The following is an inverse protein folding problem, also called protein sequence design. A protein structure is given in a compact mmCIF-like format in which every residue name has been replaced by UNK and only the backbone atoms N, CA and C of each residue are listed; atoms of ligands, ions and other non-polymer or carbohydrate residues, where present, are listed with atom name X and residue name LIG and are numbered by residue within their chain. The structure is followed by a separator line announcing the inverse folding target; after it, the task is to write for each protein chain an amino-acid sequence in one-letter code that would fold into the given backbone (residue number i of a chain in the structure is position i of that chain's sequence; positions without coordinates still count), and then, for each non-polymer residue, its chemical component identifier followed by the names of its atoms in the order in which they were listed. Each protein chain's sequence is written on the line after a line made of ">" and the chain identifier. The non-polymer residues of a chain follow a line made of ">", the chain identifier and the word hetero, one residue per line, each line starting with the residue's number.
data_IF_530785547545
#
_entry.id   IF_530785547545
#
_cell.length_a   1.000
_cell.length_b   1.000
_cell.length_c   1.000
_cell.angle_alpha   90.00
_cell.angle_beta   90.00
_cell.angle_gamma   90.00
#
_symmetry.space_group_name_H-M   'P 1'
#
loop_
_entity.id
_entity.type
_entity.pdbx_description
1 polymer ?
#
# COMPACT_ATOMS: atom_id res chain seq x y z
N UNK A 1 13.93 -4.94 9.14
CA UNK A 1 12.70 -3.99 8.44
C UNK A 1 11.69 -3.74 9.84
N UNK A 2 11.50 -2.55 10.37
CA UNK A 2 10.97 -2.61 11.82
C UNK A 2 9.66 -1.40 12.09
N UNK A 3 9.12 -0.97 10.49
CA UNK A 3 8.12 -0.33 10.63
C UNK A 3 6.96 -1.04 10.46
N UNK A 4 5.38 -0.53 10.33
CA UNK A 4 4.51 -1.25 10.12
C UNK A 4 3.96 -1.90 8.60
N UNK A 5 3.21 -2.96 8.13
CA UNK A 5 2.60 -3.16 7.30
C UNK A 5 1.34 -2.84 6.80
N UNK A 6 0.85 -1.98 5.96
CA UNK A 6 -0.32 -2.14 5.73
C UNK A 6 -0.98 -2.79 3.97
N UNK A 7 -1.87 -3.03 4.69
CA UNK A 7 -2.85 -3.99 2.85
C UNK A 7 -3.41 -3.22 2.28
N UNK A 8 -4.10 -3.38 1.05
CA UNK A 8 -5.31 -2.24 0.35
C UNK A 8 -5.21 -3.66 -0.56
N UNK A 9 -6.76 -4.09 -1.12
CA UNK A 9 -7.42 -4.82 -1.93
C UNK A 9 -9.01 -4.33 -2.29
N UNK A 10 -9.02 -4.04 -3.12
CA UNK A 10 -10.02 -3.49 -3.84
C UNK A 10 -11.61 -4.24 -3.99
N UNK A 11 -11.10 -5.79 -3.54
CA UNK A 11 -12.12 -6.46 -4.23
C UNK A 11 -12.80 -7.10 -2.65
N UNK A 12 -12.13 -7.36 -1.84
CA UNK A 12 -12.15 -7.63 -0.73
C UNK A 12 -11.69 -7.23 0.31
N UNK A 13 -11.56 -5.95 0.18
CA UNK A 13 -11.01 -5.38 1.64
C UNK A 13 -12.02 -4.64 1.80
N UNK A 14 -12.23 -3.59 3.14
CA UNK A 14 -13.08 -2.74 3.76
C UNK A 14 -12.04 -1.41 4.83
N UNK A 15 -12.78 -0.47 4.18
CA UNK A 15 -11.76 0.73 4.72
C UNK A 15 -12.24 0.94 6.64
N UNK A 16 -13.13 0.14 6.83
CA UNK A 16 -13.38 -0.44 8.17
C UNK A 16 -12.30 -0.81 9.10
N UNK A 17 -11.72 -1.87 8.22
CA UNK A 17 -10.52 -2.83 8.87
C UNK A 17 -9.50 -1.81 9.25
N UNK A 18 -8.08 -2.73 10.34
CA UNK A 18 -7.03 -2.06 10.57
C UNK A 18 -6.03 -2.05 9.65
N UNK A 19 -6.17 -2.75 8.31
CA UNK A 19 -5.26 -3.03 7.53
C UNK A 19 -3.74 -4.13 7.36
N UNK A 20 -3.74 -4.61 8.66
CA UNK A 20 -2.80 -4.92 9.27
C UNK A 20 -1.99 -6.73 8.86
N UNK A 21 -3.54 -7.27 7.91
CA UNK A 21 -2.97 -8.45 7.06
C UNK A 21 -4.48 -8.64 5.86
N UNK A 22 -3.50 -9.44 4.93
CA UNK A 22 -4.72 -9.40 3.82
C UNK A 22 -5.83 -9.50 4.20
N UNK A 23 -6.51 -10.41 5.35
CA UNK A 23 -7.26 -10.82 5.95
C UNK A 23 -8.43 -9.57 6.32
N UNK A 24 -7.44 -8.46 6.51
CA UNK A 24 -8.46 -7.27 7.20
C UNK A 24 -7.54 -5.92 6.45
N UNK A 25 -7.55 -6.43 5.20
CA UNK A 25 -7.11 -5.29 4.52
C UNK A 25 -8.21 -4.14 3.98
N UNK A 26 -7.78 -3.37 4.41
CA UNK A 26 -8.67 -1.97 3.74
C UNK A 26 -8.46 -1.78 2.18
N UNK A 27 -9.78 -1.47 1.73
CA UNK A 27 -10.59 -1.16 0.73
C UNK A 27 -9.03 -0.16 -0.30
N UNK A 28 -9.39 0.91 0.17
CA UNK A 28 -8.79 2.60 -0.56
C UNK A 28 -7.30 2.65 0.13
N UNK A 29 -6.71 2.95 -1.20
CA UNK A 29 -5.00 3.37 -0.55
C UNK A 29 -4.97 4.28 0.12
N UNK A 30 -5.84 5.84 0.23
CA UNK A 30 -6.53 6.53 1.04
C UNK A 30 -6.43 6.24 2.38
N UNK A 31 -7.05 5.00 2.66
CA UNK A 31 -7.23 4.65 3.67
C UNK A 31 -5.93 4.07 4.29
N UNK A 32 -5.61 3.33 3.94
CA UNK A 32 -4.19 2.70 4.29
C UNK A 32 -3.07 3.83 4.12
N UNK A 33 -3.41 5.18 3.74
CA UNK A 33 -2.52 6.67 3.68
C UNK A 33 -2.13 6.63 5.30
N UNK A 34 -4.05 6.81 5.18
CA UNK A 34 -3.87 7.78 6.72
C UNK A 34 -4.25 6.64 7.60
N UNK A 35 -4.19 5.16 7.70
CA UNK A 35 -3.54 4.56 8.93
C UNK A 35 -2.18 4.66 9.23
N UNK A 36 -1.30 4.84 8.35
CA UNK A 36 -0.03 4.92 8.23
C UNK A 36 0.62 6.28 8.46
N UNK A 37 0.06 7.07 8.36
CA UNK A 37 0.23 8.55 8.48
C UNK A 37 -0.04 8.60 10.41
N UNK A 38 -1.18 8.27 10.80
CA UNK A 38 -1.24 8.23 12.22
C UNK A 38 -0.11 7.24 13.24
N UNK A 39 0.48 6.35 12.57
CA UNK A 39 1.22 5.47 13.55
C UNK A 39 2.70 5.76 12.92
N UNK A 40 3.25 7.03 12.40
CA UNK A 40 4.02 7.81 12.26
C UNK A 40 4.95 7.84 13.97
N UNK A 41 5.50 7.76 14.60
CA UNK A 41 6.48 8.51 15.63
C UNK A 41 7.52 9.43 14.85
N UNK A 42 6.70 10.96 15.24
CA UNK A 42 7.22 11.49 14.93
C UNK A 42 8.84 12.28 16.13
N UNK A 43 8.53 11.21 17.13
CA UNK A 43 9.85 11.51 17.87
C UNK A 43 10.77 10.46 17.38
N UNK A 44 10.70 9.75 16.96
CA UNK A 44 12.13 8.76 16.50
C UNK A 44 12.64 9.37 15.59
N UNK A 45 14.44 8.70 15.81
CA UNK A 45 15.47 9.00 15.02
C UNK A 45 16.41 8.33 14.94
N UNK A 46 16.74 7.45 13.84
CA UNK A 46 16.33 7.47 12.22
C UNK A 46 14.87 7.29 12.40
N UNK A 47 13.36 7.73 11.20
CA UNK A 47 12.41 7.22 10.97
C UNK A 47 12.58 5.60 10.71
N UNK A 48 12.00 5.26 11.04
CA UNK A 48 11.44 3.91 11.04
C UNK A 48 10.55 4.14 9.35
N UNK A 49 10.28 3.63 8.33
CA UNK A 49 9.18 3.16 7.19
C UNK A 49 8.46 2.22 7.18
N UNK A 50 7.30 2.72 7.20
CA UNK A 50 6.18 1.28 6.89
C UNK A 50 6.41 0.98 5.41
N UNK A 51 5.50 0.31 5.48
CA UNK A 51 5.17 -0.38 3.91
C UNK A 51 2.96 -0.24 3.73
N UNK A 52 3.17 -0.11 2.58
CA UNK A 52 1.75 0.04 2.03
C UNK A 52 1.89 -1.21 1.28
N UNK A 53 1.32 -2.21 1.22
CA UNK A 53 0.80 -3.29 -0.29
C UNK A 53 -0.48 -3.33 -0.76
N UNK A 54 0.23 -2.90 -1.93
CA UNK A 54 -1.69 -2.96 -3.01
C UNK A 54 -1.64 -3.72 -3.71
N UNK A 55 -2.59 -4.88 -3.61
CA UNK A 55 -3.00 -5.74 -4.30
C UNK A 55 -3.38 -5.58 -5.76
N UNK A 56 -2.99 -6.67 -6.66
CA UNK A 56 -3.63 -5.71 -8.33
C UNK A 56 -5.11 -5.30 -8.93
N UNK A 57 -5.33 -4.24 -8.73
CA UNK A 57 -6.77 -3.86 -9.08
C UNK A 57 -6.38 -2.58 -9.92
N UNK A 58 -7.59 -2.25 -10.23
CA UNK A 58 -8.22 -0.45 -10.55
C UNK A 58 -8.85 0.26 -9.26
N UNK A 59 -8.00 0.64 -8.70
CA UNK A 59 -8.40 1.59 -7.63
C UNK A 59 -8.94 3.14 -8.02
N UNK A 60 -9.98 3.16 -7.96
CA UNK A 60 -10.95 4.69 -7.93
C UNK A 60 -10.49 5.53 -6.77
N UNK A 61 -9.40 6.51 -6.51
CA UNK A 61 -9.17 7.31 -5.09
C UNK A 61 -9.74 8.57 -5.74
N UNK A 62 -10.01 9.30 -4.57
CA UNK A 62 -9.87 11.05 -4.47
C UNK A 62 -9.38 11.59 -3.73
N UNK A 63 -8.56 12.69 -3.71
CA UNK A 63 -7.80 13.34 -3.21
C UNK A 63 -6.85 12.24 -2.34
N UNK A 64 -5.85 11.67 -2.89
CA UNK A 64 -4.72 10.94 -2.01
C UNK A 64 -3.74 12.00 -1.33
N UNK A 65 -3.92 12.32 -0.09
CA UNK A 65 -2.43 12.70 0.35
C UNK A 65 -1.28 11.55 0.36
N UNK A 66 -0.22 13.04 1.01
CA UNK A 66 0.96 11.78 0.82
C UNK A 66 1.26 11.11 2.26
N UNK A 67 1.86 9.49 1.88
CA UNK A 67 3.18 8.76 2.60
C UNK A 67 3.77 9.42 3.45
N UNK A 68 3.88 9.73 4.75
CA UNK A 68 5.38 10.12 5.18
C UNK A 68 5.88 8.50 5.64
N UNK A 69 7.27 8.57 5.64
CA UNK A 69 8.08 7.90 6.11
C UNK A 69 7.64 6.20 5.74
N UNK A 70 7.03 5.85 4.44
CA UNK A 70 6.45 4.79 3.79
C UNK A 70 6.81 4.60 2.33
N UNK A 71 6.94 3.03 2.51
CA UNK A 71 7.10 2.40 0.84
C UNK A 71 5.88 2.17 0.33
N UNK A 72 5.00 2.70 -0.77
CA UNK A 72 4.21 2.36 -1.17
C UNK A 72 4.17 1.23 -2.28
N UNK A 73 3.93 0.06 -2.13
CA UNK A 73 4.64 -0.96 -2.70
C UNK A 73 3.16 -1.63 -3.70
N UNK A 74 3.64 -1.46 -4.58
CA UNK A 74 2.64 -2.51 -5.94
C UNK A 74 2.62 -3.55 -6.28
N UNK A 75 2.00 -4.73 -5.57
CA UNK A 75 2.24 -5.69 -6.48
C UNK A 75 1.67 -5.89 -7.39
N UNK A 76 2.27 -7.23 -8.20
CA UNK A 76 1.84 -7.72 -9.72
C UNK A 76 1.30 -8.73 -9.58
N UNK A 77 0.52 -9.22 -10.67
CA UNK A 77 -0.27 -10.84 -10.67
C UNK A 77 0.85 -11.38 -12.00
N UNK A 78 1.18 -12.19 -11.92
CA UNK A 78 1.60 -13.39 -13.46
C UNK A 78 0.47 -13.88 -13.54
N UNK A 79 -0.23 -12.91 -14.27
CA UNK A 79 -1.52 -14.25 -14.96
C UNK A 79 -2.28 -13.99 -16.51
N UNK A 80 -2.25 -12.47 -16.75
CA UNK A 80 -2.78 -12.55 -18.16
C UNK A 80 -2.16 -11.36 -18.95
N UNK A 81 -2.29 -11.36 -19.88
CA UNK A 81 -1.94 -10.14 -20.60
C UNK A 81 -2.51 -8.98 -21.02
N UNK A 82 -3.51 -8.88 -20.16
CA UNK A 82 -4.14 -7.23 -19.82
C UNK A 82 -4.33 -7.01 -18.78
N UNK A 83 -2.98 -7.02 -17.52
CA UNK A 83 -2.89 -6.43 -16.35
C UNK A 83 -1.65 -5.70 -16.54
N UNK A 84 -1.59 -4.09 -15.45
CA UNK A 84 -0.52 -3.52 -15.19
C UNK A 84 0.62 -3.84 -15.00
N UNK A 85 1.42 -3.98 -15.97
CA UNK A 85 2.91 -4.76 -15.24
C UNK A 85 4.04 -3.54 -15.12
N UNK A 86 5.13 -4.09 -14.39
CA UNK A 86 6.04 -3.56 -13.87
C UNK A 86 7.08 -3.96 -15.01
N UNK A 87 7.53 -3.20 -16.01
CA UNK A 87 8.30 -3.78 -17.36
C UNK A 87 9.41 -3.40 -17.21
N UNK A 88 10.56 -4.27 -16.79
CA UNK A 88 12.03 -4.40 -16.45
C UNK A 88 12.44 -4.08 -18.17
N UNK A 89 13.12 -2.94 -18.44
CA UNK A 89 13.90 -2.70 -19.44
C UNK A 89 15.27 -3.31 -19.63
N UNK A 90 15.79 -4.40 -20.03
CA UNK A 90 16.77 -5.04 -20.24
C UNK A 90 17.69 -4.17 -20.80
N UNK A 91 18.25 -2.61 -21.01
CA UNK A 91 19.05 -2.41 -22.07
C UNK A 91 19.83 -3.07 -22.07
N UNK A 92 20.96 -3.70 -23.17
CA UNK A 92 22.31 -4.21 -23.56
C UNK A 92 22.86 -2.94 -23.37
#
# INVERSE_FOLDING_TARGET
>A
MGGVAYYVDDLDGLDTNDGLSWANAVQTIGRAIALNNATVDWGETPKKYNAIYVKPAVYTEEDLSFPYYCWLIGLGIRGTDTQVEIKGEFRP
#
